data_IF_119849727684
#
_entry.id   IF_119849727684
#
_cell.length_a   1.000
_cell.length_b   1.000
_cell.length_c   1.000
_cell.angle_alpha   90.00
_cell.angle_beta   90.00
_cell.angle_gamma   90.00
#
_symmetry.space_group_name_H-M   'P 1'
#
loop_
_entity.id
_entity.type
_entity.pdbx_description
1 polymer ?
#
# COMPACT_ATOMS: atom_id res chain seq x y z
N UNK A 1 -15.83 8.13 22.83
CA UNK A 1 -14.42 8.05 22.67
C UNK A 1 -13.77 6.74 23.26
N UNK A 2 -13.54 5.86 22.43
CA UNK A 2 -12.81 4.77 23.30
C UNK A 2 -11.24 4.63 23.36
N UNK A 3 -10.55 4.79 24.57
CA UNK A 3 -9.52 4.53 24.75
C UNK A 3 -9.29 3.49 24.88
N UNK A 4 -7.96 2.69 24.19
CA UNK A 4 -8.24 1.38 24.47
C UNK A 4 -6.98 1.92 26.06
N UNK A 5 -7.42 0.75 26.81
CA UNK A 5 -6.86 0.44 27.70
C UNK A 5 -5.19 0.12 27.72
N UNK A 6 -5.18 -0.30 26.40
CA UNK A 6 -3.76 -1.38 26.30
C UNK A 6 -2.48 -0.15 25.75
N UNK A 7 -2.78 1.30 25.55
CA UNK A 7 -1.30 2.33 25.21
C UNK A 7 -1.22 1.73 23.45
N UNK A 8 -1.86 1.38 23.01
CA UNK A 8 -1.71 1.25 21.60
C UNK A 8 -2.27 2.53 20.96
N UNK A 9 -1.62 3.25 20.32
CA UNK A 9 -1.61 4.47 19.02
C UNK A 9 -2.38 3.55 17.89
N UNK A 10 -3.19 4.21 16.89
CA UNK A 10 -3.37 3.49 15.87
C UNK A 10 -2.15 3.93 14.48
N UNK A 11 -1.47 4.75 15.07
CA UNK A 11 0.25 5.04 13.88
C UNK A 11 1.11 3.77 14.17
N UNK A 12 1.09 3.31 15.33
CA UNK A 12 2.12 2.32 16.03
C UNK A 12 1.56 1.30 15.74
N UNK A 13 0.24 0.65 15.74
CA UNK A 13 -0.47 -0.28 14.86
C UNK A 13 -0.15 -0.51 13.57
N UNK A 14 -0.43 0.65 12.96
CA UNK A 14 -0.18 1.11 11.34
C UNK A 14 1.41 0.79 10.73
N UNK A 15 2.31 1.15 11.84
CA UNK A 15 3.73 0.50 11.48
C UNK A 15 4.51 -0.62 11.54
N UNK A 16 3.11 -1.12 12.93
CA UNK A 16 3.67 -2.64 13.17
C UNK A 16 2.96 -3.47 11.77
N UNK A 17 2.05 -2.97 11.43
CA UNK A 17 1.48 -3.95 10.23
C UNK A 17 2.72 -3.47 8.88
N UNK A 18 2.84 -1.99 8.56
CA UNK A 18 3.68 -1.71 7.25
C UNK A 18 5.01 -2.82 7.32
N UNK A 19 5.49 -3.15 8.38
CA UNK A 19 7.25 -3.85 9.12
C UNK A 19 6.47 -5.39 8.55
N UNK A 20 5.09 -5.81 8.91
CA UNK A 20 5.18 -7.26 8.88
C UNK A 20 4.79 -7.71 7.46
N UNK A 21 3.66 -6.59 6.66
CA UNK A 21 3.55 -6.63 4.92
C UNK A 21 4.97 -6.86 4.21
N UNK A 22 5.91 -5.68 4.60
CA UNK A 22 6.75 -5.54 4.21
C UNK A 22 7.99 -7.02 4.11
N UNK A 23 7.66 -7.77 5.22
CA UNK A 23 8.38 -9.01 5.67
C UNK A 23 8.24 -10.02 4.58
N UNK A 24 6.49 -10.03 4.62
CA UNK A 24 6.07 -10.92 3.62
C UNK A 24 5.97 -10.81 2.30
N UNK A 25 6.07 -9.45 1.77
CA UNK A 25 6.29 -9.21 0.49
C UNK A 25 7.99 -9.43 0.15
N UNK A 26 9.12 -9.40 0.75
CA UNK A 26 10.34 -9.65 0.59
C UNK A 26 10.70 -11.14 0.86
N UNK A 27 9.66 -12.17 1.69
CA UNK A 27 9.93 -13.26 1.60
C UNK A 27 9.57 -13.82 0.38
N UNK A 28 8.03 -13.73 -0.41
CA UNK A 28 7.38 -13.72 -1.60
C UNK A 28 8.41 -13.59 -2.85
N UNK A 29 9.06 -12.59 -2.73
CA UNK A 29 10.33 -12.42 -3.82
C UNK A 29 11.15 -13.08 -3.66
N UNK A 30 11.88 -13.50 -2.76
CA UNK A 30 12.86 -14.44 -2.31
C UNK A 30 12.43 -15.89 -2.64
N UNK A 31 11.31 -16.26 -2.30
CA UNK A 31 10.40 -17.54 -2.69
C UNK A 31 10.40 -17.50 -4.34
N UNK A 32 9.95 -16.43 -4.97
CA UNK A 32 10.16 -16.16 -6.56
C UNK A 32 11.28 -16.60 -7.08
N UNK A 33 12.68 -16.00 -6.63
CA UNK A 33 13.66 -16.27 -7.04
C UNK A 33 14.45 -17.45 -6.85
N UNK A 34 14.19 -17.97 -5.51
CA UNK A 34 14.43 -19.56 -6.03
C UNK A 34 13.53 -20.73 -6.70
N UNK A 35 11.97 -20.28 -7.25
CA UNK A 35 11.41 -21.19 -8.13
C UNK A 35 11.81 -20.73 -9.71
N UNK A 36 12.62 -19.20 -9.38
CA UNK A 36 12.93 -18.68 -11.18
C UNK A 36 14.27 -19.47 -11.35
N UNK A 37 15.19 -19.85 -10.48
CA UNK A 37 16.43 -20.50 -10.50
C UNK A 37 16.23 -21.92 -10.84
N UNK A 38 15.44 -22.56 -9.86
CA UNK A 38 15.45 -23.80 -10.62
C UNK A 38 14.59 -23.87 -11.47
N UNK A 39 13.67 -22.80 -12.49
CA UNK A 39 13.02 -23.05 -13.51
C UNK A 39 14.26 -23.20 -14.33
N UNK A 40 15.77 -22.71 -14.05
CA UNK A 40 16.70 -23.07 -15.19
C UNK A 40 17.36 -24.29 -15.53
N UNK A 41 17.00 -25.44 -14.58
CA UNK A 41 16.94 -26.99 -14.60
C UNK A 41 16.91 -27.15 -16.26
N UNK A 42 18.58 -27.53 -16.95
CA UNK A 42 18.67 -27.63 -17.97
C UNK A 42 19.18 -27.06 -18.76
N UNK A 43 18.73 -25.24 -18.42
CA UNK A 43 19.09 -23.80 -19.30
C UNK A 43 20.11 -25.02 -20.83
N UNK A 44 21.31 -25.22 -20.25
CA UNK A 44 22.19 -25.07 -21.71
C UNK A 44 21.53 -26.28 -22.72
N UNK A 45 21.32 -27.66 -21.85
CA UNK A 45 20.47 -28.54 -22.92
C UNK A 45 19.70 -27.71 -23.85
N UNK A 46 18.97 -27.00 -22.70
CA UNK A 46 17.49 -26.81 -23.74
C UNK A 46 18.10 -25.01 -24.81
N UNK A 47 18.81 -24.61 -24.35
CA UNK A 47 19.61 -23.86 -25.26
C UNK A 47 19.91 -23.95 -26.74
N UNK A 48 20.36 -25.46 -26.75
CA UNK A 48 20.71 -26.19 -27.91
C UNK A 48 19.52 -26.28 -29.36
N UNK A 49 18.30 -25.83 -28.33
CA UNK A 49 16.81 -25.77 -29.26
C UNK A 49 16.82 -27.07 -29.98
N UNK A 50 17.15 -28.38 -29.87
CA UNK A 50 16.87 -29.44 -30.34
C UNK A 50 15.72 -29.73 -30.53
N UNK A 51 15.00 -30.23 -31.18
CA UNK A 51 13.42 -31.02 -31.55
C UNK A 51 13.53 -31.92 -30.98
N UNK A 52 12.22 -31.95 -30.11
CA UNK A 52 11.77 -32.99 -29.32
C UNK A 52 11.71 -34.57 -30.48
N UNK A 53 12.31 -35.61 -30.45
CA UNK A 53 12.74 -36.83 -31.36
C UNK A 53 11.40 -37.40 -30.99
N UNK A 54 10.24 -37.80 -31.55
CA UNK A 54 8.93 -38.24 -31.43
C UNK A 54 9.18 -39.36 -31.59
N UNK A 55 8.70 -40.46 -30.37
CA UNK A 55 8.49 -42.13 -30.29
C UNK A 55 10.35 -42.25 -30.23
N UNK A 56 10.98 -41.23 -29.60
CA UNK A 56 12.56 -41.71 -29.29
C UNK A 56 12.31 -41.90 -27.30
N UNK A 57 13.45 -42.82 -27.08
CA UNK A 57 13.27 -43.27 -25.84
C UNK A 57 13.64 -41.90 -24.66
N UNK A 58 14.24 -40.86 -25.22
CA UNK A 58 13.65 -39.65 -24.49
C UNK A 58 13.48 -38.38 -24.50
N UNK A 59 12.53 -38.67 -25.28
CA UNK A 59 11.13 -37.74 -25.61
C UNK A 59 10.31 -37.33 -24.27
N UNK A 60 9.76 -38.61 -23.55
CA UNK A 60 9.34 -38.25 -22.24
C UNK A 60 9.47 -37.25 -21.00
N UNK A 61 11.61 -37.45 -21.02
CA UNK A 61 12.41 -36.49 -20.30
C UNK A 61 12.55 -35.23 -20.31
N UNK A 62 12.55 -35.52 -21.85
CA UNK A 62 12.29 -33.49 -22.52
C UNK A 62 10.94 -32.87 -21.80
N UNK A 63 9.96 -33.69 -22.16
CA UNK A 63 8.74 -32.93 -22.33
C UNK A 63 8.26 -33.08 -20.91
N UNK A 64 9.00 -33.47 -19.98
CA UNK A 64 8.57 -33.87 -18.25
C UNK A 64 9.70 -32.19 -18.06
N UNK A 65 10.85 -32.23 -18.52
CA UNK A 65 12.05 -31.40 -18.39
C UNK A 65 11.42 -29.65 -18.78
N UNK A 66 10.83 -29.76 -19.88
CA UNK A 66 10.19 -28.62 -20.09
C UNK A 66 8.69 -27.91 -19.31
N UNK A 67 8.16 -29.67 -18.70
CA UNK A 67 6.53 -28.93 -18.48
C UNK A 67 6.83 -28.68 -16.60
N UNK A 68 8.09 -29.10 -16.24
CA UNK A 68 8.70 -28.86 -15.16
C UNK A 68 9.48 -27.17 -15.07
N UNK A 69 10.28 -26.51 -15.69
CA UNK A 69 10.53 -25.54 -15.97
C UNK A 69 9.03 -24.49 -15.89
N UNK A 70 8.34 -25.11 -16.93
CA UNK A 70 7.06 -24.30 -16.82
C UNK A 70 6.22 -23.72 -15.75
N UNK A 71 6.31 -25.56 -14.93
CA UNK A 71 5.13 -25.12 -13.91
C UNK A 71 5.97 -24.55 -12.86
N UNK A 72 7.51 -24.23 -12.41
CA UNK A 72 8.40 -23.56 -11.97
C UNK A 72 8.08 -22.26 -12.25
N UNK A 73 8.30 -21.74 -13.51
CA UNK A 73 8.31 -20.64 -13.57
C UNK A 73 6.85 -19.80 -13.66
N UNK A 74 5.74 -20.46 -13.60
CA UNK A 74 4.48 -20.16 -12.69
C UNK A 74 4.48 -19.69 -11.67
N UNK A 75 5.25 -20.52 -10.40
CA UNK A 75 5.04 -20.52 -9.11
C UNK A 75 6.03 -19.28 -9.06
N UNK A 76 7.00 -18.95 -9.52
CA UNK A 76 7.87 -17.67 -9.46
C UNK A 76 6.83 -16.50 -9.72
N UNK A 77 6.15 -16.53 -10.67
CA UNK A 77 5.02 -15.24 -10.80
C UNK A 77 3.82 -15.34 -9.95
N UNK A 78 3.83 -16.41 -9.34
CA UNK A 78 2.96 -16.55 -8.04
C UNK A 78 2.77 -15.62 -7.18
N UNK A 79 4.04 -16.30 -6.76
CA UNK A 79 4.70 -15.31 -5.34
C UNK A 79 5.46 -13.59 -5.52
N UNK A 80 5.58 -13.67 -6.92
CA UNK A 80 5.89 -12.14 -6.98
C UNK A 80 4.38 -11.59 -7.04
N UNK A 81 3.57 -11.88 -7.79
CA UNK A 81 2.42 -11.26 -7.61
C UNK A 81 1.72 -11.40 -6.04
N UNK A 82 1.63 -12.10 -5.40
CA UNK A 82 1.72 -11.84 -4.10
C UNK A 82 2.81 -10.78 -3.00
N UNK A 83 3.61 -10.81 -3.63
CA UNK A 83 4.71 -10.04 -3.15
C UNK A 83 4.15 -7.96 -3.51
N UNK A 84 3.95 -8.39 -4.72
CA UNK A 84 2.93 -6.92 -5.40
C UNK A 84 1.54 -6.26 -4.19
N UNK A 85 1.56 -7.32 -4.50
CA UNK A 85 -0.01 -7.31 -3.33
C UNK A 85 -0.17 -7.11 -2.16
N UNK A 86 1.79 -7.60 -1.56
CA UNK A 86 1.81 -6.57 -0.10
C UNK A 86 2.23 -5.35 0.24
N UNK A 87 3.32 -5.05 -1.04
CA UNK A 87 3.18 -3.49 -1.10
C UNK A 87 2.63 -2.87 -1.49
N UNK A 88 1.22 -2.93 -2.73
CA UNK A 88 0.10 -2.25 -2.53
C UNK A 88 -0.58 -1.97 -0.87
N UNK A 89 -0.98 -2.84 -0.08
CA UNK A 89 -1.46 -2.87 0.98
C UNK A 89 -0.52 -1.74 1.89
N UNK A 90 0.93 -2.10 1.57
CA UNK A 90 1.82 -1.25 2.88
C UNK A 90 1.93 0.15 2.26
N UNK A 91 1.59 0.31 1.57
CA UNK A 91 1.08 2.15 0.93
C UNK A 91 -0.12 2.19 1.81
N UNK A 92 -1.23 1.83 1.69
CA UNK A 92 -2.31 2.02 2.83
C UNK A 92 -1.86 2.34 4.10
N UNK A 93 -1.14 1.32 4.34
CA UNK A 93 -0.69 1.05 6.16
C UNK A 93 0.18 2.36 6.28
N UNK A 94 0.96 2.79 5.53
CA UNK A 94 2.19 3.95 5.41
C UNK A 94 1.32 5.03 5.83
N UNK A 95 -0.23 5.14 4.77
CA UNK A 95 -0.76 6.68 4.98
C UNK A 95 -1.14 6.59 6.59
N UNK A 96 -1.59 5.38 6.69
CA UNK A 96 -2.40 5.70 8.51
C UNK A 96 -1.60 5.77 9.22
N UNK A 97 -0.42 5.34 9.28
CA UNK A 97 1.10 5.49 9.96
C UNK A 97 1.13 6.87 10.32
N UNK A 98 1.29 7.83 9.31
CA UNK A 98 1.55 9.18 9.43
C UNK A 98 -0.09 10.22 9.49
N UNK A 99 -0.90 9.40 9.69
CA UNK A 99 -2.00 10.45 9.93
C UNK A 99 -2.13 10.51 11.46
N UNK A 100 -2.54 11.84 12.11
CA UNK A 100 -3.24 12.13 13.22
C UNK A 100 -4.61 12.57 13.03
N UNK A 101 -5.06 11.50 14.54
CA UNK A 101 -6.36 11.53 14.48
C UNK A 101 -6.51 12.05 16.52
N UNK A 102 -7.94 12.24 16.16
CA UNK A 102 -8.26 12.71 17.84
C UNK A 102 -7.88 12.08 18.89
N UNK A 103 -7.48 10.77 18.68
CA UNK A 103 -7.00 9.69 19.78
C UNK A 103 -5.43 10.44 20.53
N UNK A 104 -5.10 11.46 19.57
CA UNK A 104 -3.30 12.01 19.56
C UNK A 104 -3.62 13.20 20.44
N UNK A 105 -2.51 13.30 20.85
CA UNK A 105 -2.27 15.09 21.88
C UNK A 105 -1.93 16.14 20.64
N UNK A 106 -1.06 15.59 19.51
CA UNK A 106 -0.85 16.23 18.79
C UNK A 106 -1.75 16.77 17.41
N UNK A 107 -3.04 15.92 17.53
CA UNK A 107 -3.87 16.65 17.15
C UNK A 107 -4.68 17.96 17.52
N UNK A 108 -4.71 18.45 18.13
CA UNK A 108 -4.87 19.98 18.74
C UNK A 108 -4.20 20.69 18.05
N UNK A 109 -3.07 21.09 18.13
CA UNK A 109 -2.22 22.06 16.74
C UNK A 109 -2.51 21.40 15.60
N UNK A 110 -2.39 20.45 15.35
CA UNK A 110 -3.16 19.60 13.94
C UNK A 110 -3.99 20.41 13.37
N UNK A 111 -5.26 20.04 14.30
CA UNK A 111 -6.22 20.86 13.38
C UNK A 111 -6.60 22.10 13.77
N UNK A 112 -5.96 22.60 14.57
CA UNK A 112 -5.54 24.02 14.81
C UNK A 112 -5.43 24.96 13.64
N UNK A 113 -3.96 24.36 13.08
CA UNK A 113 -3.41 24.66 11.63
C UNK A 113 -4.33 24.40 10.80
N UNK A 114 -4.85 23.36 10.21
CA UNK A 114 -5.57 22.71 9.45
C UNK A 114 -6.88 23.58 9.20
N UNK A 115 -7.62 24.09 10.52
CA UNK A 115 -8.42 25.06 10.52
C UNK A 115 -8.19 26.25 10.06
N UNK A 116 -7.10 26.80 10.27
CA UNK A 116 -6.97 28.16 9.84
C UNK A 116 -6.49 28.27 8.40
N UNK A 117 -5.48 27.49 8.09
CA UNK A 117 -5.34 27.37 6.32
C UNK A 117 -7.20 26.69 5.65
N UNK A 118 -8.03 26.49 5.94
CA UNK A 118 -9.29 25.77 5.50
C UNK A 118 -10.04 27.30 5.77
N UNK A 119 -10.39 28.21 6.68
CA UNK A 119 -10.38 29.80 6.92
C UNK A 119 -9.79 30.07 5.56
N UNK A 120 -8.63 30.44 5.54
CA UNK A 120 -7.94 31.54 4.69
C UNK A 120 -7.98 30.59 3.15
N UNK A 121 -8.49 29.48 3.01
CA UNK A 121 -8.28 29.53 1.62
C UNK A 121 -9.94 29.40 1.11
N UNK A 122 -11.01 29.25 2.14
CA UNK A 122 -12.25 29.88 2.03
C UNK A 122 -12.64 30.98 1.66
N UNK A 123 -11.85 31.82 2.25
CA UNK A 123 -11.86 33.52 2.22
C UNK A 123 -11.02 33.97 1.07
N UNK A 124 -10.15 33.35 0.32
CA UNK A 124 -9.89 33.46 -0.86
C UNK A 124 -10.49 33.08 -1.43
N UNK A 125 -11.12 31.94 -2.44
CA UNK A 125 -12.13 31.76 -3.12
C UNK A 125 -13.30 32.49 -3.28
N UNK A 126 -13.77 33.52 -1.66
CA UNK A 126 -14.68 34.70 -1.80
C UNK A 126 -14.12 35.63 -2.36
N UNK A 127 -13.23 35.76 -2.21
CA UNK A 127 -13.20 37.09 -2.78
C UNK A 127 -11.63 37.68 -4.13
N UNK A 128 -12.08 35.89 -4.42
CA UNK A 128 -11.54 35.56 -5.63
C UNK A 128 -12.13 34.95 -6.88
N UNK A 129 -13.83 35.42 -7.00
CA UNK A 129 -14.77 34.15 -7.83
C UNK A 129 -13.60 33.53 -8.91
N UNK A 130 -13.04 34.25 -9.98
CA UNK A 130 -12.44 33.39 -10.85
C UNK A 130 -11.52 32.36 -10.78
N UNK A 131 -11.10 32.12 -9.39
CA UNK A 131 -10.32 31.00 -8.82
C UNK A 131 -11.02 30.05 -8.53
N UNK A 132 -12.73 29.98 -8.13
CA UNK A 132 -13.31 28.63 -7.90
C UNK A 132 -12.76 27.67 -8.97
N UNK A 133 -12.40 26.44 -8.52
CA UNK A 133 -12.37 25.53 -9.66
C UNK A 133 -13.85 24.59 -9.91
N UNK A 134 -14.93 24.90 -9.45
CA UNK A 134 -16.19 24.61 -10.13
C UNK A 134 -16.91 25.42 -9.18
N UNK A 135 -18.49 25.42 -9.85
CA UNK A 135 -19.49 26.33 -9.17
C UNK A 135 -20.17 26.11 -7.31
N UNK A 136 -19.58 24.75 -7.07
CA UNK A 136 -20.10 24.62 -5.72
C UNK A 136 -18.59 24.37 -4.85
N UNK A 137 -17.46 25.30 -5.36
CA UNK A 137 -16.57 25.02 -4.13
C UNK A 137 -16.45 25.93 -2.96
N UNK A 138 -17.43 27.07 -2.75
CA UNK A 138 -17.78 27.76 -1.88
C UNK A 138 -18.67 26.63 -0.64
N UNK A 139 -19.27 25.60 -1.03
CA UNK A 139 -20.35 25.01 -0.07
C UNK A 139 -19.49 24.23 0.54
N UNK A 140 -18.55 23.82 -0.90
CA UNK A 140 -17.36 22.71 0.08
C UNK A 140 -16.19 22.97 0.88
N UNK A 141 -15.82 24.03 0.38
CA UNK A 141 -14.81 24.98 1.70
C UNK A 141 -15.62 25.06 3.06
N UNK A 142 -16.70 25.77 3.03
CA UNK A 142 -17.35 25.70 4.03
C UNK A 142 -17.75 24.95 4.75
N UNK A 143 -18.26 23.40 4.37
CA UNK A 143 -18.61 22.10 5.03
C UNK A 143 -17.33 21.82 5.54
N UNK A 144 -15.78 22.06 4.84
CA UNK A 144 -14.71 21.37 5.51
C UNK A 144 -14.07 22.19 6.57
N UNK A 145 -14.38 23.92 6.72
CA UNK A 145 -13.95 25.17 8.13
C UNK A 145 -15.02 24.07 8.78
N UNK A 146 -16.17 24.17 8.86
CA UNK A 146 -17.09 23.41 9.69
C UNK A 146 -16.86 21.84 10.05
N UNK A 147 -16.60 21.48 9.81
CA UNK A 147 -15.97 19.94 10.13
C UNK A 147 -14.82 20.09 10.82
N UNK A 148 -13.61 20.80 10.25
CA UNK A 148 -12.34 20.51 11.06
C UNK A 148 -12.54 21.43 12.14
N UNK A 149 -13.67 22.97 12.63
CA UNK A 149 -14.07 23.58 13.49
C UNK A 149 -14.29 22.30 14.79
N UNK A 150 -15.17 21.48 14.06
CA UNK A 150 -15.78 20.42 15.19
C UNK A 150 -14.46 19.49 15.61
N UNK A 151 -14.28 19.44 14.90
CA UNK A 151 -12.60 18.50 15.33
C UNK A 151 -11.96 19.04 16.13
N UNK A 152 -11.19 20.41 15.77
CA UNK A 152 -10.65 21.48 16.85
C UNK A 152 -11.09 21.19 17.95
N UNK A 153 -12.51 21.92 18.10
CA UNK A 153 -13.41 21.56 19.40
C UNK A 153 -13.33 20.18 20.61
N UNK A 154 -12.90 19.30 19.32
CA UNK A 154 -13.07 18.09 20.57
C UNK A 154 -11.97 17.49 21.02
N UNK A 155 -10.70 17.91 20.32
CA UNK A 155 -9.33 17.99 19.97
C UNK A 155 -9.14 18.85 21.72
N UNK A 156 -9.44 20.42 21.60
CA UNK A 156 -9.94 20.80 22.88
C UNK A 156 -9.91 20.10 23.98
N UNK A 157 -11.29 19.62 24.00
CA UNK A 157 -11.61 18.81 25.17
C UNK A 157 -11.48 17.81 25.73
N UNK A 158 -10.17 17.05 24.64
CA UNK A 158 -9.79 16.06 24.91
C UNK A 158 -8.17 16.44 25.67
N UNK A 159 -7.64 17.52 25.39
CA UNK A 159 -6.18 17.65 25.63
C UNK A 159 -5.52 19.11 25.99
N UNK A 160 -6.87 19.94 25.81
CA UNK A 160 -6.34 20.88 26.52
C UNK A 160 -7.20 21.08 27.74
#
# INVERSE_FOLDING_TARGET
>A
SITRADGYNNQERARNKVKKLNNWADNADKKGDEWREKSNEGKDFLALAEPIKVGHHSEKRHRALIQRNWNRMNNAMEEFKKADAYRERTAYWESMANKIDLSMPESLEFFEIQLEEAKQYHQFLKDNPAERPHGMALSYTRKKVKDLKSKHETAVKLWA
#
